data_IF_583816441036
#
_entry.id   IF_583816441036
#
_cell.length_a   1.000
_cell.length_b   1.000
_cell.length_c   1.000
_cell.angle_alpha   90.00
_cell.angle_beta   90.00
_cell.angle_gamma   90.00
#
_symmetry.space_group_name_H-M   'P 1'
#
loop_
_entity.id
_entity.type
_entity.pdbx_description
1 polymer ?
#
# COMPACT_ATOMS: atom_id res chain seq x y z
N UNK A 1 -5.36 3.82 -10.72
CA UNK A 1 -4.31 3.13 -11.51
C UNK A 1 -4.83 2.26 -12.62
N UNK A 2 -5.00 2.20 -13.70
CA UNK A 2 -4.72 1.35 -14.68
C UNK A 2 -3.96 0.12 -15.20
N UNK A 3 -3.46 -0.59 -15.45
CA UNK A 3 -2.44 -1.25 -15.84
C UNK A 3 -2.31 -2.67 -16.38
N UNK A 4 -1.22 -3.44 -16.78
CA UNK A 4 -0.92 -4.90 -17.76
C UNK A 4 0.22 -5.52 -17.34
N UNK A 5 -0.14 -6.36 -16.57
CA UNK A 5 0.68 -7.52 -15.90
C UNK A 5 -0.17 -8.57 -14.68
N UNK A 6 0.61 -9.09 -14.32
CA UNK A 6 0.13 -10.41 -13.51
C UNK A 6 0.96 -10.21 -11.64
N UNK A 7 1.53 -9.20 -11.41
CA UNK A 7 1.65 -8.46 -10.42
C UNK A 7 2.13 -7.30 -10.21
N UNK A 8 1.75 -6.54 -9.09
CA UNK A 8 1.77 -4.89 -7.88
C UNK A 8 2.08 -4.83 -7.29
N UNK A 9 3.45 -4.37 -7.14
CA UNK A 9 4.18 -3.80 -5.76
C UNK A 9 3.92 -2.44 -5.23
N UNK A 10 3.34 -2.08 -4.04
CA UNK A 10 3.52 -0.84 -3.89
C UNK A 10 5.01 -0.26 -2.63
N UNK A 11 5.46 0.43 -3.40
CA UNK A 11 6.62 0.71 -2.22
C UNK A 11 6.41 2.21 -1.76
N UNK A 12 6.93 2.34 -0.71
CA UNK A 12 6.70 4.00 0.11
C UNK A 12 7.62 3.78 1.16
N UNK A 13 8.07 5.05 1.67
CA UNK A 13 8.31 5.62 3.02
C UNK A 13 7.77 5.03 4.11
N UNK A 14 8.02 3.86 5.31
CA UNK A 14 7.46 3.68 6.42
C UNK A 14 8.15 5.50 7.31
N UNK A 15 7.27 5.27 8.30
CA UNK A 15 7.65 6.30 9.08
C UNK A 15 6.67 6.90 10.48
N UNK A 16 6.65 7.80 11.60
CA UNK A 16 6.51 7.53 12.47
C UNK A 16 5.50 8.82 12.98
N UNK A 17 5.35 9.23 11.53
CA UNK A 17 3.59 10.32 10.60
C UNK A 17 2.64 9.47 10.49
N UNK A 18 2.99 8.45 9.74
CA UNK A 18 2.46 7.83 8.67
C UNK A 18 0.83 6.96 9.46
N UNK A 19 0.12 6.28 8.51
CA UNK A 19 -1.08 5.73 9.20
C UNK A 19 -1.52 4.43 7.74
N UNK A 20 -2.62 4.29 8.31
CA UNK A 20 -3.41 3.75 6.93
C UNK A 20 -4.08 3.95 6.08
N UNK A 21 -3.74 2.57 5.08
CA UNK A 21 -4.73 3.29 3.29
C UNK A 21 -5.39 2.13 3.34
N UNK A 22 -6.52 2.08 2.38
CA UNK A 22 -6.96 0.63 1.95
C UNK A 22 -7.08 0.34 0.17
N UNK A 23 -5.61 -1.00 0.09
CA UNK A 23 -5.62 -1.26 -1.43
C UNK A 23 -6.82 -2.10 -1.45
N UNK A 24 -7.36 -1.29 -3.14
CA UNK A 24 -8.24 -2.73 -3.93
C UNK A 24 -7.99 -2.37 -5.30
N UNK A 25 -8.17 -3.76 -5.65
CA UNK A 25 -7.90 -4.43 -7.08
C UNK A 25 -9.32 -4.64 -8.05
N UNK A 26 -9.36 -3.85 -9.19
CA UNK A 26 -10.38 -4.97 -10.37
C UNK A 26 -11.97 -4.65 -9.42
N UNK A 27 -12.23 -3.79 -8.52
CA UNK A 27 -13.40 -3.28 -7.85
C UNK A 27 -13.52 -4.68 -6.46
N UNK A 28 -12.66 -5.17 -6.62
CA UNK A 28 -12.74 -6.34 -5.20
C UNK A 28 -12.69 -5.50 -3.28
N UNK A 29 -12.91 -6.26 -3.03
CA UNK A 29 -12.57 -5.89 -1.42
C UNK A 29 -11.45 -5.21 -1.01
N UNK A 30 -11.14 -4.19 -0.38
CA UNK A 30 -10.36 -3.48 0.06
C UNK A 30 -9.65 -4.44 0.97
N UNK A 31 -8.03 -4.39 1.25
CA UNK A 31 -7.16 -4.70 1.93
C UNK A 31 -6.35 -3.74 2.24
N UNK A 32 -6.29 -3.74 3.89
CA UNK A 32 -5.64 -2.51 4.84
C UNK A 32 -4.07 -2.92 4.79
N UNK A 33 -3.43 -1.66 4.39
CA UNK A 33 -2.03 -1.40 4.71
C UNK A 33 -1.71 -0.64 5.66
N UNK A 34 -0.94 -0.89 6.31
CA UNK A 34 0.28 -0.01 7.72
C UNK A 34 1.08 0.54 7.00
N UNK A 35 1.32 1.37 6.69
CA UNK A 35 2.81 2.14 6.65
C UNK A 35 3.11 2.64 7.74
N UNK A 36 2.94 2.66 8.86
CA UNK A 36 4.00 2.73 10.36
C UNK A 36 4.95 1.93 9.89
N UNK A 37 5.84 2.96 11.14
CA UNK A 37 7.07 2.47 11.63
C UNK A 37 7.58 3.28 12.74
N UNK A 38 8.51 2.72 13.71
CA UNK A 38 9.14 4.22 14.62
C UNK A 38 10.04 5.20 14.17
N UNK A 39 10.66 4.43 12.82
CA UNK A 39 12.32 5.01 12.57
C UNK A 39 10.97 5.57 10.82
N UNK A 40 12.19 6.43 10.33
CA UNK A 40 11.86 6.37 8.35
C UNK A 40 12.50 5.37 7.84
N UNK A 41 11.87 4.55 7.35
CA UNK A 41 12.32 3.55 6.12
C UNK A 41 11.82 3.31 4.92
N UNK A 42 12.83 3.62 4.12
CA UNK A 42 12.52 4.46 2.24
C UNK A 42 12.63 2.94 1.87
N UNK A 43 11.68 3.33 0.30
CA UNK A 43 11.74 2.11 -0.45
C UNK A 43 11.17 1.01 -0.05
N UNK A 44 10.62 0.92 1.35
CA UNK A 44 9.86 -0.58 1.55
C UNK A 44 8.87 -0.89 0.50
N UNK A 45 8.58 -2.42 0.08
CA UNK A 45 7.57 -3.04 -0.38
C UNK A 45 6.55 -3.06 0.68
N UNK A 46 5.45 -2.64 0.72
CA UNK A 46 4.20 -2.52 1.72
C UNK A 46 3.78 -3.73 1.51
N UNK A 47 2.86 -3.41 0.17
CA UNK A 47 2.00 -4.47 -0.48
C UNK A 47 2.14 -4.94 -1.64
N UNK A 48 1.91 -6.23 -1.95
CA UNK A 48 2.23 -7.18 -2.93
C UNK A 48 1.18 -7.93 -3.30
N UNK A 49 0.18 -7.43 -4.98
CA UNK A 49 -0.67 -8.51 -5.06
C UNK A 49 -0.22 -9.40 -6.48
N UNK A 50 -0.67 -10.24 -6.73
CA UNK A 50 -0.22 -11.59 -7.67
C UNK A 50 -2.05 -11.73 -7.96
N UNK A 51 -2.04 -11.60 -9.38
CA UNK A 51 -3.33 -11.69 -10.05
C UNK A 51 -3.05 -13.43 -10.26
N UNK A 52 -4.13 -14.10 -11.22
CA UNK A 52 -4.11 -15.22 -11.61
C UNK A 52 -3.43 -15.42 -12.61
N UNK A 53 -3.77 -14.45 -13.64
CA UNK A 53 -3.36 -14.33 -15.07
C UNK A 53 -2.73 -13.05 -15.21
N UNK A 54 -1.68 -12.72 -16.31
CA UNK A 54 -0.95 -11.91 -16.84
C UNK A 54 -2.45 -10.91 -17.92
N UNK A 55 -3.00 -9.97 -17.26
CA UNK A 55 -3.91 -9.02 -17.90
C UNK A 55 -4.12 -7.78 -17.64
N UNK A 56 -4.91 -7.23 -18.19
CA UNK A 56 -5.56 -5.83 -17.84
C UNK A 56 -6.28 -5.61 -16.73
N UNK A 57 -5.73 -4.72 -15.45
CA UNK A 57 -6.16 -4.26 -14.29
C UNK A 57 -6.37 -2.42 -13.91
N UNK A 58 -6.85 -3.04 -12.40
CA UNK A 58 -7.16 -1.60 -12.17
C UNK A 58 -6.96 -1.63 -10.68
N UNK A 59 -6.06 -0.58 -9.87
CA UNK A 59 -5.65 -0.71 -8.79
C UNK A 59 -5.98 1.08 -8.07
N UNK A 60 -6.48 1.10 -6.60
CA UNK A 60 -7.38 1.94 -6.07
C UNK A 60 -6.15 2.12 -4.89
N UNK A 61 -5.69 3.03 -4.17
CA UNK A 61 -5.05 3.31 -2.92
C UNK A 61 -5.68 4.74 -2.17
N UNK A 62 -5.94 4.26 -1.26
CA UNK A 62 -7.26 5.37 -0.47
C UNK A 62 -6.35 5.57 0.96
N UNK A 63 -6.56 6.99 1.16
CA UNK A 63 -5.43 7.28 2.89
C UNK A 63 -7.32 7.37 3.28
N UNK A 64 -6.64 6.14 4.49
CA UNK A 64 -8.20 6.05 5.64
C UNK A 64 -8.20 8.03 6.65
N UNK A 65 -7.28 7.95 7.01
CA UNK A 65 -6.80 8.84 8.15
C UNK A 65 -6.81 7.69 9.18
N UNK A 66 -6.78 7.03 9.55
CA UNK A 66 -6.35 6.24 10.51
C UNK A 66 -5.32 5.43 10.61
N UNK A 67 -5.20 4.80 12.01
CA UNK A 67 -4.03 4.31 13.00
C UNK A 67 -4.26 2.59 12.49
N UNK A 68 -3.27 1.98 12.57
CA UNK A 68 -4.02 0.71 12.67
C UNK A 68 -4.25 0.19 14.45
N UNK A 69 -5.30 -0.64 14.72
CA UNK A 69 -5.44 -0.69 16.00
C UNK A 69 -4.21 -1.63 16.87
N UNK A 70 -3.34 -1.20 16.57
CA UNK A 70 -2.33 -1.41 17.99
C UNK A 70 -2.28 -0.76 18.93
N UNK A 71 -1.44 -1.34 20.01
CA UNK A 71 -1.55 -0.87 21.33
C UNK A 71 -0.03 -0.12 21.45
N UNK A 72 1.03 -0.44 20.40
CA UNK A 72 2.13 -0.17 20.16
C UNK A 72 2.53 0.58 18.98
N UNK A 73 1.29 1.29 18.49
CA UNK A 73 1.41 2.23 17.46
C UNK A 73 1.30 3.67 18.28
N UNK A 74 2.61 4.17 17.82
CA UNK A 74 2.73 5.93 18.39
C UNK A 74 2.80 6.70 17.35
N UNK A 75 1.94 6.50 16.00
CA UNK A 75 2.58 7.64 15.21
C UNK A 75 1.42 8.64 15.56
N UNK A 76 2.29 10.14 15.03
CA UNK A 76 2.02 11.28 15.30
C UNK A 76 0.98 11.55 13.80
N UNK A 77 0.66 11.02 13.21
CA UNK A 77 0.19 11.39 12.08
C UNK A 77 -0.67 10.35 10.73
N UNK A 78 -1.31 10.49 9.89
CA UNK A 78 -2.03 9.52 9.15
C UNK A 78 -1.46 9.76 7.50
N UNK A 79 -0.16 10.28 7.39
CA UNK A 79 0.45 10.50 6.03
C UNK A 79 0.64 8.91 5.26
N UNK A 80 0.34 8.88 4.15
CA UNK A 80 0.45 7.77 3.33
C UNK A 80 1.60 8.04 2.01
N UNK A 81 2.15 7.38 2.25
CA UNK A 81 3.44 7.53 1.27
C UNK A 81 3.32 6.56 -0.36
N UNK A 82 3.69 6.95 -1.17
CA UNK A 82 3.86 6.43 -2.30
C UNK A 82 4.82 6.92 -3.17
N UNK A 83 6.10 5.87 -3.10
CA UNK A 83 7.54 6.06 -3.52
C UNK A 83 7.43 5.72 -5.11
N UNK A 84 6.99 4.43 -5.34
CA UNK A 84 6.39 4.07 -6.61
C UNK A 84 5.58 2.75 -6.47
N UNK A 85 5.26 2.58 -7.98
CA UNK A 85 4.09 1.22 -8.28
C UNK A 85 5.36 0.30 -9.02
N UNK A 86 5.44 -0.97 -9.03
CA UNK A 86 6.39 -1.70 -10.16
C UNK A 86 5.18 -2.66 -10.36
N UNK A 87 4.71 -3.13 -11.68
CA UNK A 87 3.57 -3.81 -12.13
C UNK A 87 5.10 -4.88 -12.95
N UNK A 88 4.36 -6.45 -12.55
CA UNK A 88 5.53 -7.29 -13.25
C UNK A 88 4.41 -8.30 -13.67
N UNK A 89 5.25 -8.73 -15.32
CA UNK A 89 4.45 -9.62 -16.20
C UNK A 89 4.41 -11.07 -15.41
N UNK A 90 5.63 -11.79 -14.88
CA UNK A 90 5.42 -12.71 -14.83
C UNK A 90 7.30 -13.12 -14.23
#
# INVERSE_FOLDING_TARGET
MTFEGRRVLWFAKLGPDNGTAAFSSDGGSAEIVDTYAADDVWGVAVYRKDFATVGRHSLHIEVLGEHKADPNDQSSGTFVNVDGIRVEMG
#
